data_IF_715637987236
#
_entry.id   IF_715637987236
#
_cell.length_a   1.000
_cell.length_b   1.000
_cell.length_c   1.000
_cell.angle_alpha   90.00
_cell.angle_beta   90.00
_cell.angle_gamma   90.00
#
_symmetry.space_group_name_H-M   'P 1'
#
loop_
_entity.id
_entity.type
_entity.pdbx_description
1 polymer ?
#
# COMPACT_ATOMS: atom_id res chain seq x y z
N UNK A 1 0.95 -9.11 -10.30
CA UNK A 1 2.25 -9.92 -10.31
C UNK A 1 2.17 -10.54 -9.15
N UNK A 2 3.45 -11.77 -9.54
CA UNK A 2 3.85 -12.54 -8.33
C UNK A 2 4.61 -11.47 -7.17
N UNK A 3 4.68 -11.44 -6.05
CA UNK A 3 5.63 -10.65 -4.94
C UNK A 3 5.68 -12.00 -3.71
N UNK A 4 7.42 -12.84 -3.59
CA UNK A 4 6.99 -13.34 -2.84
C UNK A 4 6.49 -14.68 -2.77
N UNK A 5 5.97 -15.28 -3.59
CA UNK A 5 5.24 -16.11 -4.26
C UNK A 5 3.65 -16.17 -3.91
N UNK A 6 3.40 -14.70 -3.41
CA UNK A 6 1.86 -14.34 -3.45
C UNK A 6 1.37 -13.30 -4.72
N UNK A 7 0.30 -13.22 -4.39
CA UNK A 7 -0.23 -12.30 -5.37
C UNK A 7 0.17 -11.07 -5.33
N UNK A 8 0.46 -10.38 -6.24
CA UNK A 8 1.24 -8.79 -5.58
C UNK A 8 0.83 -7.83 -6.70
N UNK A 9 0.59 -6.52 -6.30
CA UNK A 9 0.66 -5.44 -7.12
C UNK A 9 1.11 -3.83 -6.53
N UNK A 10 1.72 -3.78 -7.90
CA UNK A 10 2.56 -2.51 -7.63
C UNK A 10 1.82 -0.91 -8.13
N UNK A 11 2.06 -0.36 -7.02
CA UNK A 11 1.54 1.07 -7.13
C UNK A 11 2.73 2.34 -7.32
N UNK A 12 2.43 3.20 -7.67
CA UNK A 12 3.30 4.73 -7.64
C UNK A 12 1.91 5.99 -7.43
N UNK A 13 2.20 6.55 -6.28
CA UNK A 13 1.13 7.42 -5.50
C UNK A 13 1.61 8.46 -6.01
N UNK A 14 1.77 9.60 -6.60
CA UNK A 14 2.38 10.89 -7.06
C UNK A 14 1.62 12.25 -5.91
N UNK A 15 0.51 11.84 -5.65
CA UNK A 15 -0.31 12.62 -4.99
C UNK A 15 -0.60 12.36 -3.34
N UNK A 16 -0.67 13.49 -2.62
CA UNK A 16 -0.79 13.12 -1.03
C UNK A 16 -2.43 13.72 -0.53
N UNK A 17 -3.26 13.25 -2.18
CA UNK A 17 -5.17 13.57 -1.38
C UNK A 17 -5.23 12.12 -1.44
N UNK A 18 -6.32 12.05 -0.11
CA UNK A 18 -6.64 11.16 1.22
C UNK A 18 -7.21 10.30 -0.10
N UNK A 19 -8.35 10.75 -0.44
CA UNK A 19 -9.60 9.97 -2.11
C UNK A 19 -8.83 9.51 -2.77
N UNK A 20 -8.05 10.06 -2.95
CA UNK A 20 -6.75 9.28 -4.90
C UNK A 20 -5.83 8.22 -4.08
N UNK A 21 -5.29 8.15 -2.55
CA UNK A 21 -4.41 7.40 -2.16
C UNK A 21 -5.35 6.14 -1.60
N UNK A 22 -6.73 6.31 -1.18
CA UNK A 22 -7.44 5.22 -0.43
C UNK A 22 -8.05 4.43 -2.06
N UNK A 23 -8.38 5.12 -3.01
CA UNK A 23 -8.57 4.85 -4.52
C UNK A 23 -7.45 3.60 -4.95
N UNK A 24 -6.37 4.10 -4.69
CA UNK A 24 -5.48 2.88 -5.19
C UNK A 24 -4.78 2.08 -4.20
N UNK A 25 -5.39 2.47 -3.01
CA UNK A 25 -5.37 1.02 -1.81
C UNK A 25 -6.36 -0.29 -1.76
N UNK A 26 -7.45 0.38 -2.01
CA UNK A 26 -8.97 -0.59 -2.47
C UNK A 26 -9.13 -1.16 -4.01
N UNK A 27 -8.52 -0.19 -4.78
CA UNK A 27 -8.58 -1.22 -6.29
C UNK A 27 -7.85 -2.13 -5.77
N UNK A 28 -6.52 -2.39 -5.21
CA UNK A 28 -5.81 -3.23 -5.52
C UNK A 28 -6.49 -4.35 -4.40
N UNK A 29 -7.03 -4.08 -3.68
CA UNK A 29 -7.51 -5.26 -2.28
C UNK A 29 -8.84 -5.64 -3.02
N UNK A 30 -9.56 -4.66 -3.62
CA UNK A 30 -11.04 -5.34 -4.56
C UNK A 30 -10.84 -6.25 -5.78
N UNK A 31 -9.96 -5.94 -6.50
CA UNK A 31 -9.84 -6.55 -8.07
C UNK A 31 -9.27 -7.35 -7.89
N UNK A 32 -8.08 -7.61 -7.09
CA UNK A 32 -7.11 -8.40 -7.23
C UNK A 32 -6.67 -9.44 -6.45
N UNK A 33 -7.15 -9.29 -5.10
CA UNK A 33 -7.11 -9.80 -3.66
C UNK A 33 -5.47 -10.07 -3.56
N UNK A 34 -4.85 -8.71 -4.09
CA UNK A 34 -3.28 -8.78 -4.00
C UNK A 34 -3.05 -8.43 -2.20
N UNK A 35 -2.05 -9.53 -1.81
CA UNK A 35 -1.94 -9.81 -0.24
C UNK A 35 -0.80 -9.28 -0.38
N UNK A 36 0.04 -8.73 -1.57
CA UNK A 36 1.27 -8.00 -0.85
C UNK A 36 1.10 -6.59 -2.11
N UNK A 37 1.19 -5.86 -1.35
CA UNK A 37 1.21 -4.23 -1.90
C UNK A 37 2.50 -3.48 -1.70
N UNK A 38 2.55 -3.05 -3.24
CA UNK A 38 4.03 -2.47 -2.94
C UNK A 38 3.98 -0.64 -3.87
N UNK A 39 4.27 0.24 -3.05
CA UNK A 39 3.67 1.23 -3.01
C UNK A 39 4.89 2.31 -3.02
N UNK A 40 4.98 3.15 -4.22
CA UNK A 40 6.18 4.36 -4.27
C UNK A 40 5.89 5.50 -3.74
N UNK A 41 6.56 6.41 -3.18
CA UNK A 41 6.20 7.15 -2.71
C UNK A 41 7.62 8.30 -2.20
N UNK A 42 7.71 9.66 -2.78
CA UNK A 42 8.56 10.38 -1.98
C UNK A 42 8.53 11.66 -1.15
N UNK A 43 7.74 12.12 -0.44
CA UNK A 43 7.52 12.81 0.39
C UNK A 43 6.81 12.10 1.92
N UNK A 44 7.36 12.63 3.04
CA UNK A 44 7.20 12.12 4.26
C UNK A 44 5.91 12.60 4.69
N UNK A 45 4.77 13.82 4.34
CA UNK A 45 3.63 13.45 4.30
C UNK A 45 2.65 12.45 3.24
N UNK A 46 3.44 11.97 2.44
CA UNK A 46 2.53 10.59 1.71
C UNK A 46 2.89 9.83 2.12
N UNK A 47 3.78 9.44 3.23
CA UNK A 47 4.00 8.49 4.18
C UNK A 47 2.70 8.44 5.08
N UNK A 48 2.77 9.34 5.80
CA UNK A 48 1.83 9.26 6.99
C UNK A 48 0.62 9.45 6.36
N UNK A 49 -0.02 10.05 5.32
CA UNK A 49 -1.12 9.99 5.11
C UNK A 49 -1.51 8.39 4.36
N UNK A 50 -0.45 8.04 4.04
CA UNK A 50 -0.56 6.45 3.23
C UNK A 50 -0.60 5.65 4.62
N UNK A 51 -0.12 5.32 5.03
CA UNK A 51 -0.04 4.57 6.70
C UNK A 51 -1.78 4.91 7.63
N UNK A 52 -2.10 6.12 7.45
CA UNK A 52 -3.33 6.38 7.63
C UNK A 52 -4.61 5.75 7.14
N UNK A 53 -4.32 6.04 5.98
CA UNK A 53 -5.41 5.38 5.12
C UNK A 53 -5.24 3.61 4.94
N UNK A 54 -3.88 3.61 5.07
CA UNK A 54 -4.22 1.83 5.01
C UNK A 54 -4.48 1.27 6.56
N UNK A 55 -3.79 1.87 7.50
CA UNK A 55 -5.10 1.30 8.79
C UNK A 55 -6.28 1.67 8.58
N UNK A 56 -7.37 2.33 8.07
CA UNK A 56 -8.59 2.69 8.14
C UNK A 56 -9.41 1.43 7.31
N UNK A 57 -8.55 1.27 5.79
CA UNK A 57 -8.87 0.28 4.91
C UNK A 57 -8.02 -1.26 4.84
N UNK A 58 -7.09 -1.64 5.64
CA UNK A 58 -6.17 -2.94 5.92
C UNK A 58 -7.43 -4.19 6.68
N UNK A 59 -8.06 -3.65 7.30
CA UNK A 59 -9.38 -4.56 7.82
C UNK A 59 -10.52 -5.30 6.64
N UNK A 60 -10.70 -4.28 5.73
CA UNK A 60 -11.14 -4.66 4.71
C UNK A 60 -10.86 -5.43 3.54
N UNK A 61 -9.20 -5.69 3.59
CA UNK A 61 -8.65 -5.98 2.02
C UNK A 61 -7.88 -7.12 2.88
N UNK A 62 -7.27 -7.92 1.76
CA UNK A 62 -6.98 -9.70 1.42
C UNK A 62 -5.34 -8.78 1.78
N UNK A 63 -4.77 -7.74 2.01
CA UNK A 63 -3.64 -7.60 2.24
C UNK A 63 -2.61 -7.76 3.31
N UNK A 64 -1.84 -8.65 3.00
CA UNK A 64 -0.88 -8.75 4.45
C UNK A 64 0.41 -7.75 5.02
N UNK A 65 1.35 -8.14 3.34
CA UNK A 65 2.21 -7.18 3.20
C UNK A 65 1.74 -5.71 2.72
N UNK A 66 2.71 -4.78 2.96
CA UNK A 66 2.77 -3.57 2.65
C UNK A 66 4.40 -3.34 2.40
N UNK A 67 4.74 -3.17 0.98
CA UNK A 67 5.99 -2.69 0.84
C UNK A 67 6.23 -1.31 0.41
N UNK A 68 6.69 -0.72 1.07
CA UNK A 68 7.09 0.78 0.95
C UNK A 68 8.17 1.46 0.22
N UNK A 69 8.24 1.72 -0.86
CA UNK A 69 9.57 2.30 -1.33
C UNK A 69 9.49 3.65 -1.28
N UNK A 70 10.51 4.33 -0.22
CA UNK A 70 10.37 5.37 0.19
C UNK A 70 11.91 6.27 -0.09
N UNK A 71 12.33 7.08 -0.90
CA UNK A 71 13.43 7.91 -1.40
C UNK A 71 14.43 6.46 -1.42
N UNK A 72 14.02 5.38 -2.54
CA UNK A 72 14.97 4.44 -2.72
C UNK A 72 15.30 3.32 -1.34
N UNK A 73 14.28 3.37 -0.53
CA UNK A 73 14.10 2.66 0.53
C UNK A 73 13.18 1.86 0.78
N UNK A 74 13.32 0.81 0.90
CA UNK A 74 12.15 -0.47 0.64
C UNK A 74 12.04 -0.23 2.39
N UNK A 75 10.76 -0.49 3.07
CA UNK A 75 10.32 -0.90 4.13
C UNK A 75 9.06 -1.56 4.21
N UNK A 76 9.22 -3.26 5.05
CA UNK A 76 8.37 -3.65 5.08
C UNK A 76 7.33 -3.57 6.15
N UNK A 77 5.71 -3.53 6.11
CA UNK A 77 5.32 -3.34 7.29
C UNK A 77 3.96 -4.88 7.27
N UNK A 78 3.91 -5.69 7.83
CA UNK A 78 3.12 -6.87 8.14
C UNK A 78 1.55 -6.02 8.61
N UNK A 79 0.55 -6.71 8.21
CA UNK A 79 -0.62 -6.50 8.49
C UNK A 79 -0.78 -5.86 9.81
N UNK A 80 -0.21 -6.69 10.91
CA UNK A 80 -0.18 -6.36 12.34
C UNK A 80 0.07 -5.30 12.82
N UNK A 81 1.28 -4.26 11.80
CA UNK A 81 1.88 -3.09 12.15
C UNK A 81 0.32 -2.26 12.05
N UNK A 82 -0.38 -2.28 11.47
CA UNK A 82 -1.64 -1.40 11.20
C UNK A 82 -3.42 -1.36 11.87
#
# INVERSE_FOLDING_TARGET
MLIDNEIGEMKHIETIKRGTIREHIRKGGDKQRARTLYIQIQSQKQKDRLLEVMKEEIENLPTQTLLLDFNDSIIKYGRNFF
#
